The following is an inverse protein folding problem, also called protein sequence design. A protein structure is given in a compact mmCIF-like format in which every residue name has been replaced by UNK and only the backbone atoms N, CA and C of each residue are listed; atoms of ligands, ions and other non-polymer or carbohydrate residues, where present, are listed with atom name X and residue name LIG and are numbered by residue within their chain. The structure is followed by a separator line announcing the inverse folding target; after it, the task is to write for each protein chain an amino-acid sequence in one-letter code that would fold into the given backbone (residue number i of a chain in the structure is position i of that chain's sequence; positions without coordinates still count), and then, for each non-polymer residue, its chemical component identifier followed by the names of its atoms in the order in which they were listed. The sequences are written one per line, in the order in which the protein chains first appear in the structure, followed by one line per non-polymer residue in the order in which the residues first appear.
data_IF_336128930156
#
_entry.id   IF_336128930156
#
_cell.length_a   1.000
_cell.length_b   1.000
_cell.length_c   1.000
_cell.angle_alpha   90.00
_cell.angle_beta   90.00
_cell.angle_gamma   90.00
#
_symmetry.space_group_name_H-M   'P 1'
#
loop_
_entity.id
_entity.type
_entity.pdbx_description
1 polymer ?
#
# COMPACT_ATOMS: atom_id res chain seq x y z
N UNK A 1 17.31 -18.85 3.30
CA UNK A 1 16.34 -18.24 4.11
C UNK A 1 14.95 -18.61 3.31
N UNK A 2 13.61 -18.67 4.04
CA UNK A 2 12.54 -19.05 3.45
C UNK A 2 11.94 -17.65 2.96
N UNK A 3 11.83 -17.12 1.53
CA UNK A 3 11.45 -15.73 1.16
C UNK A 3 9.76 -16.31 1.26
N UNK A 4 9.29 -15.00 1.95
CA UNK A 4 7.30 -15.10 2.92
C UNK A 4 7.03 -14.19 1.40
N UNK A 5 6.31 -14.46 0.93
CA UNK A 5 5.30 -14.07 -0.04
C UNK A 5 4.03 -12.82 0.96
N UNK A 6 3.79 -11.62 0.78
CA UNK A 6 2.58 -10.60 1.65
C UNK A 6 1.86 -10.52 0.52
N UNK A 7 0.16 -10.75 1.24
CA UNK A 7 -0.80 -9.45 0.62
C UNK A 7 -0.94 -8.16 1.14
N UNK A 8 -0.80 -7.68 0.10
CA UNK A 8 -1.08 -6.00 0.70
C UNK A 8 -2.48 -5.45 0.69
N UNK A 9 -3.52 -6.55 0.73
CA UNK A 9 -4.44 -5.70 1.32
C UNK A 9 -4.65 -6.04 2.80
N UNK A 10 -4.40 -7.43 3.19
CA UNK A 10 -5.17 -7.98 4.61
C UNK A 10 -3.26 -8.39 5.48
N UNK A 11 -1.91 -8.37 4.27
CA UNK A 11 -0.84 -8.99 5.20
C UNK A 11 -0.52 -10.31 5.70
N UNK A 12 -1.49 -10.97 4.94
CA UNK A 12 -1.22 -12.26 5.05
C UNK A 12 0.05 -13.01 4.52
N UNK A 13 0.78 -13.45 4.85
CA UNK A 13 2.34 -14.58 4.84
C UNK A 13 2.02 -15.69 4.12
N UNK A 14 2.47 -16.46 3.02
CA UNK A 14 2.86 -17.55 2.38
C UNK A 14 4.16 -18.28 1.76
N UNK A 15 4.17 -19.30 1.53
CA UNK A 15 5.81 -19.58 1.30
C UNK A 15 5.67 -19.50 -0.04
N UNK A 16 4.48 -19.55 -0.81
CA UNK A 16 4.43 -19.75 -2.46
C UNK A 16 3.72 -18.95 -2.79
N UNK A 17 3.82 -17.75 -4.23
CA UNK A 17 2.70 -16.96 -4.30
C UNK A 17 1.32 -17.78 -5.01
N UNK A 18 1.37 -18.88 -5.66
CA UNK A 18 0.06 -19.75 -5.91
C UNK A 18 -0.47 -20.28 -4.24
N UNK A 19 0.18 -20.50 -3.41
CA UNK A 19 -0.58 -20.26 -2.08
C UNK A 19 -1.32 -19.36 -1.40
N UNK A 20 -0.71 -17.85 -1.35
CA UNK A 20 -1.45 -16.98 -1.34
C UNK A 20 -2.59 -16.32 -2.56
N UNK A 21 -2.00 -16.79 -3.65
CA UNK A 21 -3.66 -15.95 -4.68
C UNK A 21 -4.35 -16.80 -4.36
N UNK A 22 -4.18 -18.31 -4.34
CA UNK A 22 -5.27 -19.36 -4.21
C UNK A 22 -6.37 -19.45 -3.35
N UNK A 23 -5.64 -18.60 -2.05
CA UNK A 23 -7.26 -18.62 -1.01
C UNK A 23 -7.83 -16.87 -0.98
N UNK A 24 -9.30 -17.13 -0.54
CA UNK A 24 -9.76 -15.89 -0.24
C UNK A 24 -9.81 -14.67 0.53
N UNK A 25 -9.56 -13.67 -0.03
CA UNK A 25 -9.06 -12.26 0.82
C UNK A 25 -10.02 -11.53 1.20
N UNK A 26 -10.96 -11.31 2.45
CA UNK A 26 -11.62 -10.72 2.79
C UNK A 26 -11.57 -9.45 3.17
N UNK A 27 -10.30 -8.63 3.05
CA UNK A 27 -10.06 -7.38 3.28
C UNK A 27 -9.63 -6.98 1.59
N UNK A 28 -9.63 -7.60 0.89
CA UNK A 28 -9.71 -7.60 -0.59
C UNK A 28 -10.77 -6.40 -1.19
N UNK A 29 -10.70 -4.90 -1.63
CA UNK A 29 -12.41 -4.75 -1.70
C UNK A 29 -12.55 -4.63 -3.11
N UNK A 30 -11.11 -4.78 -4.19
CA UNK A 30 -11.56 -4.81 -5.37
C UNK A 30 -11.68 -6.31 -6.45
N UNK A 31 -11.63 -7.53 -5.37
CA UNK A 31 -11.26 -8.83 -5.99
C UNK A 31 -11.43 -9.52 -4.52
N UNK A 32 -11.61 -10.70 -4.78
CA UNK A 32 -12.22 -12.13 -3.70
C UNK A 32 -10.90 -12.51 -2.93
N UNK A 33 -9.57 -12.52 -3.47
CA UNK A 33 -8.66 -13.42 -3.58
C UNK A 33 -7.45 -12.38 -3.17
N UNK A 34 -6.34 -13.00 -2.29
CA UNK A 34 -5.02 -12.49 -2.02
C UNK A 34 -4.63 -12.02 -3.00
N UNK A 35 -3.55 -10.60 -3.09
CA UNK A 35 -3.12 -10.06 -3.60
C UNK A 35 -1.95 -9.98 -3.44
N UNK A 36 -0.66 -10.26 -4.57
CA UNK A 36 1.12 -9.74 -4.20
C UNK A 36 0.93 -8.56 -4.09
N UNK A 37 1.64 -8.79 -2.74
CA UNK A 37 2.75 -7.01 -2.80
C UNK A 37 3.77 -7.33 -3.04
N UNK A 38 4.33 -6.48 -4.49
CA UNK A 38 5.41 -6.25 -5.37
C UNK A 38 6.40 -5.46 -4.86
N UNK A 39 6.79 -5.25 -3.56
CA UNK A 39 7.96 -4.34 -2.58
C UNK A 39 8.70 -5.12 -2.46
N UNK A 40 9.64 -4.60 -2.09
CA UNK A 40 10.92 -5.77 -1.73
C UNK A 40 10.88 -5.25 0.23
N UNK A 41 11.17 -6.11 1.21
CA UNK A 41 11.40 -6.38 2.82
C UNK A 41 11.84 -5.16 3.00
N UNK A 42 10.67 -4.03 4.12
CA UNK A 42 11.51 -3.24 4.08
C UNK A 42 11.57 -3.19 5.83
N UNK A 43 12.05 -2.66 6.78
CA UNK A 43 12.03 -2.21 8.29
C UNK A 43 10.81 -1.50 8.49
N UNK A 44 10.15 -0.62 7.99
CA UNK A 44 8.91 -0.06 8.33
C UNK A 44 8.54 0.28 6.92
N UNK A 45 6.83 -0.07 6.53
CA UNK A 45 6.01 -0.17 5.93
C UNK A 45 5.52 1.14 5.81
N UNK A 46 5.13 2.02 4.45
CA UNK A 46 4.26 3.38 4.64
C UNK A 46 2.93 3.04 3.85
N UNK A 47 2.27 3.81 4.55
CA UNK A 47 0.34 3.28 3.52
C UNK A 47 0.85 4.63 2.54
N UNK A 48 0.51 3.75 1.11
CA UNK A 48 0.02 4.73 0.21
C UNK A 48 -0.88 5.46 -0.67
N UNK A 49 -1.54 5.82 0.71
CA UNK A 49 -2.68 7.03 0.38
C UNK A 49 -3.10 7.64 1.63
N UNK A 50 -2.08 7.33 3.04
CA UNK A 50 -2.20 8.30 3.98
C UNK A 50 -1.05 8.66 5.19
N UNK A 51 0.02 7.79 4.16
CA UNK A 51 1.32 7.93 4.97
C UNK A 51 1.65 7.71 6.49
N UNK A 52 0.45 6.43 6.97
CA UNK A 52 1.04 5.80 8.23
C UNK A 52 2.09 4.73 7.79
N UNK A 53 2.74 4.58 8.92
CA UNK A 53 3.71 3.98 9.13
C UNK A 53 3.10 2.66 10.01
N UNK A 54 3.59 1.57 9.89
CA UNK A 54 3.66 -0.01 10.83
C UNK A 54 5.38 -0.69 10.02
N UNK A 55 5.06 -1.64 11.24
CA UNK A 55 6.54 -2.53 11.36
C UNK A 55 6.83 -3.46 10.91
N UNK A 56 5.18 -3.91 10.11
CA UNK A 56 4.76 -4.94 9.15
C UNK A 56 3.75 -4.96 8.31
N UNK A 57 3.24 -5.34 7.25
CA UNK A 57 2.37 -5.37 6.23
C UNK A 57 1.06 -5.60 7.23
N UNK A 58 1.14 -6.76 7.38
CA UNK A 58 -0.03 -6.90 8.82
C UNK A 58 -0.60 -6.10 9.86
N UNK A 59 0.63 -5.59 10.17
CA UNK A 59 0.30 -4.13 11.47
C UNK A 59 -0.63 -3.16 10.87
N UNK A 60 0.08 -3.07 9.44
CA UNK A 60 -0.34 -1.79 8.52
C UNK A 60 -1.72 -1.80 8.38
N UNK A 61 -2.19 -2.92 7.65
CA UNK A 61 -3.43 -3.54 6.62
C UNK A 61 -4.39 -3.74 8.07
N UNK A 62 -4.09 -4.09 8.72
CA UNK A 62 -5.03 -4.45 10.24
C UNK A 62 -6.16 -2.88 10.63
N UNK A 63 -5.56 -1.64 10.23
CA UNK A 63 -6.62 -0.81 10.63
C UNK A 63 -6.91 -0.07 9.33
N UNK A 64 -8.36 0.57 9.56
CA UNK A 64 -9.05 1.31 8.86
C UNK A 64 -8.11 2.70 8.14
N UNK A 65 -8.46 2.65 6.62
CA UNK A 65 -7.63 3.96 6.22
C UNK A 65 -8.78 4.82 5.52
N UNK A 66 -9.56 5.83 5.89
CA UNK A 66 -10.49 6.70 5.56
C UNK A 66 -10.09 7.64 4.00
N UNK A 67 -8.46 7.32 4.28
CA UNK A 67 -7.64 8.25 2.78
C UNK A 67 -7.99 6.98 1.32
N UNK A 68 -8.01 6.03 1.45
CA UNK A 68 -7.96 4.89 1.16
C UNK A 68 -9.12 4.53 -0.10
N UNK A 69 -9.22 5.03 -1.36
CA UNK A 69 -10.54 5.41 -2.12
C UNK A 69 -10.62 3.89 -2.70
N UNK A 70 -9.97 2.65 -2.92
CA UNK A 70 -10.24 0.99 -3.18
C UNK A 70 -10.57 0.59 -2.13
N UNK A 71 -10.58 0.96 -0.77
CA UNK A 71 -11.38 0.00 0.35
C UNK A 71 -11.15 0.81 1.77
N UNK A 72 -11.77 -0.19 2.71
CA UNK A 72 -11.52 0.47 3.74
C UNK A 72 -10.06 0.61 4.88
N UNK A 73 -9.52 -0.43 4.46
CA UNK A 73 -7.86 -0.58 5.07
C UNK A 73 -6.90 0.04 4.40
N UNK A 74 -5.63 0.22 5.34
CA UNK A 74 -4.46 0.54 4.71
C UNK A 74 -4.01 -0.32 3.48
N UNK A 75 -3.22 0.32 3.04
CA UNK A 75 -2.58 -0.56 1.67
C UNK A 75 -0.81 -0.37 1.98
N UNK A 76 0.47 -1.25 1.55
CA UNK A 76 1.21 -0.60 1.73
C UNK A 76 1.78 -0.03 0.90
N UNK A 77 2.60 1.07 0.48
CA UNK A 77 3.39 1.31 -0.95
C UNK A 77 4.54 0.03 -1.53
N UNK A 78 4.39 0.35 -2.69
CA UNK A 78 5.23 -1.12 -3.36
C UNK A 78 6.40 -0.91 -3.80
N UNK A 79 6.87 0.60 -3.54
CA UNK A 79 8.06 1.17 -4.52
C UNK A 79 8.92 1.23 -3.16
N UNK A 80 10.42 2.05 -3.82
CA UNK A 80 11.50 1.78 -3.10
C UNK A 80 11.26 3.47 -1.74
N UNK A 81 12.37 3.19 -0.93
CA UNK A 81 12.26 4.41 -0.11
C UNK A 81 12.99 5.43 -1.07
N UNK A 82 12.39 6.35 -1.63
CA UNK A 82 12.94 7.67 -2.44
C UNK A 82 13.11 8.80 -1.47
N UNK A 83 14.35 9.70 -1.94
CA UNK A 83 14.81 11.36 -1.35
C UNK A 83 13.19 11.47 -0.82
N UNK A 84 12.40 11.59 -2.20
CA UNK A 84 11.61 12.43 -2.54
C UNK A 84 10.52 11.64 -3.63
N UNK A 85 9.08 11.62 -3.28
CA UNK A 85 8.26 10.88 -3.42
C UNK A 85 7.49 11.81 -4.89
N UNK A 86 7.06 11.39 -5.87
CA UNK A 86 5.95 12.27 -6.88
C UNK A 86 4.53 11.79 -6.95
N UNK A 87 4.06 12.66 -7.02
CA UNK A 87 2.26 12.11 -7.42
C UNK A 87 2.30 11.55 -8.69
N UNK A 88 1.17 10.52 -9.12
CA UNK A 88 1.66 10.46 -10.30
C UNK A 88 0.71 10.96 -11.42
N UNK A 89 -0.02 11.27 -10.73
CA UNK A 89 -1.59 11.95 -11.45
C UNK A 89 -0.71 13.48 -11.74
N UNK A 90 0.10 14.48 -11.33
CA UNK A 90 -0.03 15.90 -10.80
C UNK A 90 1.59 16.64 -11.13
N UNK A 91 2.72 15.49 -10.69
CA UNK A 91 4.20 15.36 -10.77
C UNK A 91 4.60 16.30 -9.22
N UNK A 92 3.50 16.41 -8.53
CA UNK A 92 3.91 17.09 -6.76
C UNK A 92 4.72 16.22 -6.15
N UNK A 93 6.12 16.69 -5.90
CA UNK A 93 6.77 16.01 -5.06
C UNK A 93 6.32 16.44 -3.74
N UNK A 94 7.12 15.34 -2.85
CA UNK A 94 6.78 15.41 -1.10
C UNK A 94 8.29 14.67 -0.92
N UNK A 95 8.88 15.52 0.49
CA UNK A 95 10.04 14.28 1.26
C UNK A 95 9.45 12.98 1.56
N UNK A 96 8.00 13.13 1.76
CA UNK A 96 7.03 12.14 2.36
C UNK A 96 6.14 11.38 1.75
N UNK A 97 5.85 10.22 1.50
CA UNK A 97 4.55 10.12 1.36
C UNK A 97 3.28 10.80 2.02
N UNK A 98 3.32 10.84 3.35
CA UNK A 98 2.15 11.52 4.72
C UNK A 98 2.20 12.73 3.94
N UNK A 99 3.38 13.67 3.69
CA UNK A 99 3.21 15.14 3.17
C UNK A 99 2.43 14.96 2.31
N UNK A 100 3.02 14.51 1.13
CA UNK A 100 2.37 14.42 -0.08
C UNK A 100 0.69 13.85 -0.50
N UNK A 101 0.33 12.76 0.61
CA UNK A 101 -1.45 12.54 0.47
C UNK A 101 -1.95 13.32 1.48
N UNK A 102 -1.38 14.45 2.13
CA UNK A 102 -1.87 15.40 3.16
C UNK A 102 -2.40 16.56 2.05
N UNK A 103 -2.12 16.55 1.11
CA UNK A 103 -3.02 17.57 -0.13
C UNK A 103 -3.99 17.38 -0.82
N UNK A 104 -4.48 17.74 -1.40
CA UNK A 104 -5.54 17.53 -2.71
C UNK A 104 -5.16 17.52 -3.48
N UNK A 105 -5.66 16.78 -5.00
CA UNK A 105 -4.91 16.42 -6.15
C UNK A 105 -5.96 16.78 -7.27
N UNK A 106 -6.42 17.63 -7.63
CA UNK A 106 -7.74 17.76 -8.64
C UNK A 106 -7.22 16.84 -9.81
N UNK A 107 -6.03 16.45 -10.07
CA UNK A 107 -5.76 15.86 -11.49
C UNK A 107 -5.96 14.09 -10.79
N UNK A 108 -6.61 13.68 -9.88
CA UNK A 108 -6.51 12.32 -9.19
C UNK A 108 -8.20 12.30 -9.63
N UNK A 109 -8.47 11.05 -9.59
CA UNK A 109 -9.98 10.42 -9.88
C UNK A 109 -10.50 10.71 -8.44
N UNK A 110 -9.62 10.60 -7.37
CA UNK A 110 -9.66 10.83 -5.98
C UNK A 110 -9.76 11.56 -5.08
N UNK A 111 -8.89 12.68 -5.96
CA UNK A 111 -9.26 14.48 -5.51
C UNK A 111 -8.26 14.11 -4.64
N UNK A 112 -7.03 13.05 -4.11
CA UNK A 112 -5.83 12.87 -3.47
C UNK A 112 -4.39 12.59 -4.54
N UNK A 113 -3.62 12.87 -3.74
CA UNK A 113 -2.02 12.82 -4.03
C UNK A 113 -2.05 11.18 -3.95
N UNK A 114 -1.12 10.00 -5.18
CA UNK A 114 -1.13 9.00 -5.23
C UNK A 114 0.82 8.77 -5.09
N UNK A 115 1.57 8.59 -4.54
CA UNK A 115 3.33 8.39 -5.08
C UNK A 115 3.06 7.18 -6.19
N UNK A 116 3.74 7.79 -7.13
CA UNK A 116 4.11 6.83 -8.21
C UNK A 116 5.25 5.81 -7.48
N UNK A 117 5.04 4.95 -8.01
CA UNK A 117 6.20 3.79 -7.78
C UNK A 117 7.80 3.38 -8.35
#
# INVERSE_FOLDING_TARGET
MAEKFYCKWCGHSASDIQSLTSAPCTRNSTGNCHVLYEGSEKQQYTCKYCGRKGFSISTLTSGACPKNPEGSNHVPYEGDEKQQYTCKYCGQKAFSIKSLTSGICTKSPHKRHHPAL
#
